data_IF_047978547539
#
_entry.id   IF_047978547539
#
_cell.length_a   1.000
_cell.length_b   1.000
_cell.length_c   1.000
_cell.angle_alpha   90.00
_cell.angle_beta   90.00
_cell.angle_gamma   90.00
#
_symmetry.space_group_name_H-M   'P 1'
#
loop_
_entity.id
_entity.type
_entity.pdbx_description
1 polymer ?
#
# COMPACT_ATOMS: atom_id res chain seq x y z
N UNK A 1 -45.75 14.03 17.02
CA UNK A 1 -44.69 13.11 18.20
C UNK A 1 -44.73 11.64 17.93
N UNK A 2 -43.75 11.47 16.96
CA UNK A 2 -43.27 10.24 16.86
C UNK A 2 -42.81 9.35 18.18
N UNK A 3 -43.11 8.52 18.71
CA UNK A 3 -42.62 7.75 19.63
C UNK A 3 -42.12 6.46 18.98
N UNK A 4 -40.62 6.11 19.12
CA UNK A 4 -40.25 5.28 18.61
C UNK A 4 -40.58 3.90 19.45
N UNK A 5 -41.26 2.57 19.20
CA UNK A 5 -41.40 2.03 20.16
C UNK A 5 -40.08 1.45 20.71
N UNK A 6 -39.96 0.76 21.95
CA UNK A 6 -38.50 -0.17 22.64
C UNK A 6 -38.26 -0.88 22.17
N UNK A 7 -39.14 -1.58 21.21
CA UNK A 7 -38.51 -2.76 20.34
C UNK A 7 -37.70 -2.35 19.47
N UNK A 8 -38.43 -1.32 18.61
CA UNK A 8 -37.17 -0.86 17.37
C UNK A 8 -36.16 -0.17 17.38
N UNK A 9 -35.89 0.89 19.04
CA UNK A 9 -34.70 0.59 19.63
C UNK A 9 -33.74 -0.14 19.64
N UNK A 10 -34.91 -1.46 20.15
CA UNK A 10 -33.67 -2.50 21.00
C UNK A 10 -33.12 -3.75 19.18
N UNK A 11 -34.07 -3.14 18.34
CA UNK A 11 -33.86 -3.66 16.97
C UNK A 11 -32.73 -2.97 15.99
N UNK A 12 -32.52 -1.79 16.01
CA UNK A 12 -31.54 -0.81 16.06
C UNK A 12 -30.14 -0.83 16.39
N UNK A 13 -30.31 -1.33 17.69
CA UNK A 13 -29.01 -1.35 18.83
C UNK A 13 -28.63 -2.83 18.35
N UNK A 14 -29.66 -3.84 17.97
CA UNK A 14 -29.05 -5.00 17.74
C UNK A 14 -28.40 -5.29 16.28
N UNK A 15 -29.27 -4.59 15.50
CA UNK A 15 -28.88 -4.20 14.24
C UNK A 15 -27.07 -3.86 14.25
N UNK A 16 -26.83 -2.37 14.79
CA UNK A 16 -25.30 -2.04 15.13
C UNK A 16 -24.34 -2.90 16.28
N UNK A 17 -25.32 -3.76 16.74
CA UNK A 17 -24.45 -4.88 17.69
C UNK A 17 -24.48 -5.88 16.48
N UNK A 18 -24.89 -6.37 15.93
CA UNK A 18 -24.45 -7.46 14.82
C UNK A 18 -23.78 -7.03 13.73
N UNK A 19 -23.51 -6.01 12.52
CA UNK A 19 -22.52 -5.46 12.28
C UNK A 19 -21.05 -5.44 12.75
N UNK A 20 -20.73 -5.48 13.92
CA UNK A 20 -19.07 -4.90 14.68
C UNK A 20 -19.22 -6.24 15.47
N UNK A 21 -18.95 -7.21 15.33
CA UNK A 21 -18.64 -8.30 16.29
C UNK A 21 -16.88 -7.85 17.60
N UNK A 22 -16.74 -6.58 17.23
CA UNK A 22 -15.70 -6.35 17.63
C UNK A 22 -15.12 -5.15 18.22
N UNK A 23 -16.41 -4.48 18.78
CA UNK A 23 -16.63 -3.25 19.84
C UNK A 23 -18.11 -4.18 20.83
N UNK A 24 -17.37 -4.27 22.00
CA UNK A 24 -18.02 -4.23 23.00
C UNK A 24 -17.94 -2.90 23.65
N UNK A 25 -18.58 -1.60 23.50
CA UNK A 25 -18.68 -0.61 23.66
C UNK A 25 -19.58 -1.08 24.61
N UNK A 26 -19.50 -0.94 25.98
CA UNK A 26 -20.51 -1.29 27.18
C UNK A 26 -22.08 -0.04 26.60
N UNK A 27 -22.64 -1.00 26.03
CA UNK A 27 -23.57 -0.24 25.51
C UNK A 27 -24.04 -0.02 26.95
N UNK A 28 -24.29 0.04 27.56
CA UNK A 28 -24.69 0.82 29.33
C UNK A 28 -26.17 0.51 28.85
N UNK A 29 -26.89 -0.37 29.34
CA UNK A 29 -28.14 -0.94 29.91
C UNK A 29 -29.22 0.38 29.80
N UNK A 30 -29.43 0.77 28.67
CA UNK A 30 -30.75 1.61 28.57
C UNK A 30 -30.41 3.23 27.88
N UNK A 31 -29.72 3.12 26.17
CA UNK A 31 -29.08 4.07 25.87
C UNK A 31 -30.20 4.95 25.45
N UNK A 32 -30.84 6.12 25.82
CA UNK A 32 -31.72 6.40 25.67
C UNK A 32 -31.87 7.50 24.72
N UNK A 33 -32.32 7.23 23.31
CA UNK A 33 -32.36 8.54 22.22
C UNK A 33 -32.78 9.46 23.05
N UNK A 34 -32.25 10.92 22.88
CA UNK A 34 -32.21 12.28 23.46
C UNK A 34 -32.41 13.22 21.61
N UNK A 35 -33.63 14.01 22.03
CA UNK A 35 -33.30 15.44 21.21
C UNK A 35 -32.63 16.44 20.97
N UNK A 36 -31.58 16.73 20.64
CA UNK A 36 -30.11 17.32 20.38
C UNK A 36 -30.39 18.64 19.46
N UNK A 37 -30.43 19.34 20.00
CA UNK A 37 -30.61 20.92 19.04
C UNK A 37 -29.31 20.68 18.05
N UNK A 38 -29.86 21.17 17.12
CA UNK A 38 -28.64 20.92 15.96
C UNK A 38 -27.77 21.96 16.01
N UNK A 39 -27.61 22.93 16.26
CA UNK A 39 -26.52 24.00 16.81
C UNK A 39 -25.71 23.47 17.75
N UNK A 40 -26.02 22.91 18.59
CA UNK A 40 -24.74 22.20 19.53
C UNK A 40 -23.86 20.87 18.88
N UNK A 41 -24.38 20.71 17.69
CA UNK A 41 -23.64 19.54 17.16
C UNK A 41 -22.21 19.88 16.04
N UNK A 42 -21.58 19.72 16.51
CA UNK A 42 -20.16 20.10 15.91
C UNK A 42 -19.91 19.11 14.92
N UNK A 43 -20.30 19.49 13.67
CA UNK A 43 -19.68 18.59 12.58
C UNK A 43 -17.83 18.34 12.86
N UNK A 44 -17.24 16.83 12.58
CA UNK A 44 -16.00 16.77 12.94
C UNK A 44 -15.28 17.43 11.84
N UNK A 45 -13.88 17.31 12.32
CA UNK A 45 -13.09 18.15 11.53
C UNK A 45 -12.46 17.72 10.46
N UNK A 46 -12.08 16.13 10.35
CA UNK A 46 -11.85 15.29 9.51
C UNK A 46 -13.46 15.12 8.27
N UNK A 47 -13.39 15.66 7.66
CA UNK A 47 -14.32 15.41 6.57
C UNK A 47 -13.90 13.96 5.77
N UNK A 48 -15.23 13.19 5.76
CA UNK A 48 -14.33 11.82 5.32
C UNK A 48 -14.82 11.76 3.74
N UNK A 49 -15.47 12.41 3.48
CA UNK A 49 -16.12 12.61 1.75
C UNK A 49 -16.36 13.90 1.13
N UNK A 50 -16.26 14.44 0.69
CA UNK A 50 -16.12 16.19 -0.12
C UNK A 50 -17.30 16.46 -1.08
N UNK A 51 -17.67 15.03 -1.58
CA UNK A 51 -18.55 15.28 -2.50
C UNK A 51 -20.12 14.53 -2.34
N UNK A 52 -21.11 15.20 -1.86
CA UNK A 52 -22.49 14.62 -2.19
C UNK A 52 -22.91 15.45 -3.63
N UNK A 53 -23.91 14.46 -4.14
CA UNK A 53 -24.55 14.67 -5.42
C UNK A 53 -26.06 15.59 -4.94
N UNK A 54 -25.99 16.78 -5.03
CA UNK A 54 -26.76 17.56 -4.67
C UNK A 54 -28.73 17.14 -5.29
N UNK A 55 -28.84 16.13 -5.57
CA UNK A 55 -29.88 15.38 -5.87
C UNK A 55 -29.96 14.65 -4.87
N UNK A 56 -29.14 13.66 -4.83
CA UNK A 56 -29.31 12.94 -3.50
C UNK A 56 -29.23 13.86 -2.35
N UNK A 57 -28.88 14.86 -1.79
CA UNK A 57 -29.17 15.72 -0.82
C UNK A 57 -30.51 15.81 -0.96
N UNK A 58 -31.30 16.75 -1.64
CA UNK A 58 -31.97 16.91 -1.76
C UNK A 58 -33.25 15.79 -1.35
N UNK A 59 -33.43 14.58 -2.45
CA UNK A 59 -34.07 13.53 -2.13
C UNK A 59 -34.27 13.23 -0.81
N UNK A 60 -33.31 13.21 0.18
CA UNK A 60 -32.77 12.71 1.61
C UNK A 60 -33.64 14.11 2.05
N UNK A 61 -33.41 15.79 1.86
CA UNK A 61 -34.09 16.28 2.58
C UNK A 61 -35.53 16.46 2.47
N UNK A 62 -36.00 15.86 1.34
CA UNK A 62 -37.63 15.38 0.88
C UNK A 62 -37.81 14.59 2.36
N UNK A 63 -37.64 13.57 1.77
CA UNK A 63 -37.85 12.09 2.93
C UNK A 63 -37.67 12.74 4.44
N UNK A 64 -36.14 13.38 5.05
CA UNK A 64 -36.43 13.79 6.38
C UNK A 64 -37.91 15.08 6.74
N UNK A 65 -37.92 15.86 5.67
CA UNK A 65 -39.69 17.05 5.89
C UNK A 65 -40.63 15.88 6.12
N UNK A 66 -40.86 14.77 5.40
CA UNK A 66 -41.97 13.95 5.56
C UNK A 66 -41.76 12.83 6.48
N UNK A 67 -41.44 12.13 6.72
CA UNK A 67 -41.01 11.65 7.88
C UNK A 67 -40.68 11.57 8.84
N UNK A 68 -39.74 12.61 8.79
CA UNK A 68 -37.98 13.05 9.84
C UNK A 68 -36.96 11.69 9.72
N UNK A 69 -36.51 11.98 11.17
CA UNK A 69 -35.02 10.86 11.16
C UNK A 69 -35.43 9.81 11.22
N UNK A 70 -35.29 8.77 10.50
CA UNK A 70 -35.98 7.72 10.80
C UNK A 70 -34.82 6.81 11.85
N UNK A 71 -33.45 7.10 11.39
CA UNK A 71 -32.31 6.34 12.08
C UNK A 71 -31.54 7.75 12.70
N UNK A 72 -31.50 7.84 14.06
CA UNK A 72 -30.94 8.73 14.84
C UNK A 72 -29.45 8.80 14.57
N UNK A 73 -28.72 10.14 14.63
CA UNK A 73 -27.42 10.38 14.41
C UNK A 73 -26.47 9.97 15.66
N UNK A 74 -25.58 9.46 15.16
CA UNK A 74 -24.22 8.98 16.97
C UNK A 74 -23.77 10.51 16.60
N UNK A 75 -23.43 10.50 18.15
CA UNK A 75 -22.62 12.03 18.68
C UNK A 75 -22.37 11.58 19.71
N UNK A 76 -21.07 12.05 20.29
CA UNK A 76 -20.39 11.90 21.71
C UNK A 76 -20.67 13.53 22.34
N UNK A 77 -20.58 13.43 23.56
CA UNK A 77 -20.54 14.50 24.29
C UNK A 77 -19.43 14.97 24.66
N UNK A 78 -18.74 16.35 24.43
CA UNK A 78 -17.75 16.85 24.45
C UNK A 78 -17.55 17.65 26.10
N UNK A 79 -16.79 18.26 26.69
CA UNK A 79 -16.73 18.50 27.90
C UNK A 79 -17.17 20.04 27.87
N UNK A 80 -17.24 20.65 26.64
CA UNK A 80 -18.06 21.89 27.00
C UNK A 80 -19.79 21.79 26.67
N UNK A 81 -20.14 20.84 27.05
CA UNK A 81 -21.96 20.50 26.94
C UNK A 81 -22.14 20.62 25.32
N UNK A 82 -21.53 20.43 24.50
CA UNK A 82 -21.61 20.49 23.17
C UNK A 82 -21.51 18.70 22.94
N UNK A 83 -21.93 19.05 21.42
CA UNK A 83 -21.74 17.14 20.87
C UNK A 83 -21.07 17.23 19.76
N UNK A 84 -20.46 16.09 19.85
CA UNK A 84 -19.53 15.87 17.93
C UNK A 84 -20.12 14.63 17.28
N UNK A 85 -20.18 15.04 16.31
CA UNK A 85 -20.66 14.35 15.26
C UNK A 85 -19.63 12.76 15.09
N UNK A 86 -19.91 12.12 15.49
CA UNK A 86 -19.32 10.41 15.29
C UNK A 86 -20.10 10.21 13.77
N UNK A 87 -21.22 9.51 13.61
CA UNK A 87 -21.37 9.25 12.64
C UNK A 87 -22.90 9.84 12.16
N UNK A 88 -23.67 9.96 10.81
CA UNK A 88 -24.99 10.43 10.31
C UNK A 88 -24.63 12.10 9.63
N UNK A 89 -23.64 12.19 9.36
CA UNK A 89 -23.47 13.68 8.48
C UNK A 89 -24.55 14.24 7.47
N UNK A 90 -24.73 13.33 6.69
CA UNK A 90 -25.49 13.47 5.49
C UNK A 90 -27.19 13.87 6.26
N UNK A 91 -27.38 13.01 7.48
CA UNK A 91 -28.76 13.12 8.05
C UNK A 91 -29.05 14.46 8.90
N UNK A 92 -27.83 14.73 9.59
CA UNK A 92 -27.64 16.37 10.09
C UNK A 92 -27.72 17.48 8.92
N UNK A 93 -26.94 17.15 8.07
CA UNK A 93 -26.95 18.42 6.43
C UNK A 93 -28.54 18.18 6.51
N UNK A 94 -29.51 17.14 5.70
CA UNK A 94 -30.78 17.01 5.17
C UNK A 94 -31.55 17.90 6.62
N UNK A 95 -31.58 17.26 7.91
CA UNK A 95 -32.25 18.14 8.65
C UNK A 95 -32.58 19.37 8.44
N UNK A 96 -31.07 19.75 8.56
CA UNK A 96 -30.59 21.47 8.36
C UNK A 96 -31.22 22.46 7.08
N UNK A 97 -30.94 21.49 6.36
CA UNK A 97 -31.78 21.91 5.28
C UNK A 97 -33.13 22.26 5.24
N UNK A 98 -33.79 21.03 5.97
CA UNK A 98 -35.58 21.10 6.54
C UNK A 98 -35.73 22.22 7.33
N UNK A 99 -34.81 22.94 8.26
CA UNK A 99 -35.24 23.93 9.35
C UNK A 99 -35.53 23.16 10.64
N UNK A 100 -35.24 21.97 10.58
CA UNK A 100 -34.95 21.44 11.68
C UNK A 100 -34.27 22.05 13.10
N UNK A 101 -35.10 22.02 13.90
CA UNK A 101 -34.71 22.87 15.24
C UNK A 101 -33.64 21.62 16.20
N UNK A 102 -34.50 20.23 16.29
CA UNK A 102 -33.71 19.24 16.86
C UNK A 102 -33.75 18.22 16.20
N UNK A 103 -32.78 17.19 16.52
CA UNK A 103 -32.37 15.80 15.77
C UNK A 103 -32.60 14.67 16.94
N UNK A 104 -33.46 13.40 16.95
CA UNK A 104 -33.26 12.23 17.52
C UNK A 104 -31.44 11.90 17.33
N UNK A 105 -30.91 11.50 18.25
CA UNK A 105 -29.58 11.24 18.78
C UNK A 105 -29.00 10.36 19.53
N UNK A 106 -28.13 9.33 19.56
CA UNK A 106 -27.81 8.54 20.33
C UNK A 106 -26.71 9.03 20.84
N UNK A 107 -26.07 9.04 22.19
CA UNK A 107 -25.16 9.86 22.69
C UNK A 107 -24.29 8.86 23.40
N UNK A 108 -23.26 8.84 22.80
CA UNK A 108 -21.89 8.05 23.25
C UNK A 108 -21.02 8.62 24.02
N UNK A 109 -20.74 7.87 25.23
CA UNK A 109 -19.65 8.53 26.36
C UNK A 109 -18.23 7.74 25.69
N UNK A 110 -17.36 8.34 24.50
CA UNK A 110 -16.40 7.91 24.55
C UNK A 110 -14.75 9.32 24.67
N UNK A 111 -14.19 8.75 24.70
CA UNK A 111 -13.08 9.97 23.54
C UNK A 111 -12.74 10.05 22.46
N UNK A 112 -12.12 11.10 22.56
CA UNK A 112 -12.09 11.82 21.01
C UNK A 112 -11.69 10.44 19.91
N UNK A 113 -10.40 9.81 20.43
CA UNK A 113 -9.71 8.60 19.54
C UNK A 113 -10.72 7.71 19.43
N UNK A 114 -11.45 7.19 20.17
CA UNK A 114 -12.65 6.28 20.09
C UNK A 114 -13.77 6.49 18.94
N UNK A 115 -13.94 7.62 19.49
CA UNK A 115 -15.05 8.06 18.38
C UNK A 115 -14.49 8.10 16.65
N UNK A 116 -13.33 8.63 16.60
CA UNK A 116 -12.47 8.54 15.65
C UNK A 116 -12.15 7.62 14.96
N UNK A 117 -11.81 6.21 15.65
CA UNK A 117 -12.12 5.24 15.32
C UNK A 117 -13.24 4.31 14.66
N UNK A 118 -14.14 4.51 15.75
CA UNK A 118 -15.42 4.09 15.19
C UNK A 118 -16.08 4.92 13.68
N UNK A 119 -16.14 6.01 13.82
CA UNK A 119 -16.31 6.67 12.40
C UNK A 119 -15.64 6.32 10.98
N UNK A 120 -14.51 5.91 11.27
CA UNK A 120 -13.28 5.17 10.09
C UNK A 120 -14.00 3.61 9.81
N UNK A 121 -14.03 2.96 10.86
CA UNK A 121 -14.65 1.26 11.15
C UNK A 121 -15.94 1.27 10.34
N UNK A 122 -17.20 2.09 10.56
CA UNK A 122 -18.18 2.36 10.29
C UNK A 122 -18.17 2.28 8.12
N UNK A 123 -17.43 3.24 8.10
CA UNK A 123 -16.93 3.99 6.86
C UNK A 123 -16.66 2.90 6.23
N UNK A 124 -15.38 1.75 6.18
CA UNK A 124 -14.90 1.26 6.04
C UNK A 124 -15.97 -0.24 5.61
N UNK A 125 -16.99 0.01 6.40
CA UNK A 125 -18.05 -1.53 6.47
C UNK A 125 -19.48 -1.11 5.62
N UNK A 126 -19.62 0.49 5.08
CA UNK A 126 -20.76 0.35 4.51
C UNK A 126 -20.92 0.63 3.23
N UNK A 127 -19.57 1.03 2.91
CA UNK A 127 -19.42 0.90 0.88
C UNK A 127 -18.04 -0.01 0.49
N UNK A 128 -18.15 -0.42 -0.35
CA UNK A 128 -17.26 -0.90 -1.06
C UNK A 128 -16.61 0.27 -1.15
N UNK A 129 -15.60 0.76 -0.42
CA UNK A 129 -14.34 1.40 -0.81
C UNK A 129 -13.02 1.05 -1.89
N UNK A 130 -12.94 1.93 -2.69
CA UNK A 130 -11.89 1.76 -3.18
C UNK A 130 -10.20 1.15 -2.82
N UNK A 131 -10.05 -0.11 -2.95
CA UNK A 131 -8.90 -0.65 -2.34
C UNK A 131 -7.92 0.58 -1.39
N UNK A 132 -7.59 1.52 -2.17
CA UNK A 132 -6.80 2.36 -1.60
C UNK A 132 -7.27 3.84 -1.05
N UNK A 133 -8.21 3.93 -0.83
CA UNK A 133 -8.98 4.82 0.16
C UNK A 133 -9.30 3.38 1.47
N UNK A 134 -9.58 2.63 1.27
CA UNK A 134 -9.65 1.42 1.97
C UNK A 134 -8.52 1.55 3.66
N UNK A 135 -6.85 1.62 2.83
CA UNK A 135 -5.99 1.19 2.99
C UNK A 135 -5.17 2.68 3.52
N UNK A 136 -5.76 3.63 3.02
CA UNK A 136 -5.52 5.29 3.90
C UNK A 136 -6.17 5.40 4.81
N UNK A 137 -7.19 5.07 5.28
CA UNK A 137 -8.25 4.58 6.40
C UNK A 137 -7.67 3.74 7.73
N UNK A 138 -6.85 2.50 6.77
CA UNK A 138 -6.56 1.98 7.61
C UNK A 138 -5.07 2.50 8.11
N UNK A 139 -4.45 2.82 7.22
CA UNK A 139 -3.20 3.75 7.59
C UNK A 139 -3.52 5.12 8.80
N UNK A 140 -4.23 5.05 8.57
CA UNK A 140 -4.82 6.78 9.72
C UNK A 140 -5.44 5.96 10.90
N UNK A 141 -5.80 4.98 10.91
CA UNK A 141 -5.97 4.68 12.30
C UNK A 141 -4.87 4.24 13.10
N UNK A 142 -3.70 3.36 12.44
CA UNK A 142 -2.51 3.09 13.16
C UNK A 142 -1.53 4.47 13.23
N UNK A 143 -1.73 5.15 12.77
CA UNK A 143 -0.63 6.13 12.39
C UNK A 143 -0.96 7.50 13.46
N UNK A 144 -2.36 7.97 13.18
CA UNK A 144 -3.41 9.03 13.73
C UNK A 144 -3.40 8.34 15.31
N UNK A 145 -4.20 7.26 15.67
CA UNK A 145 -4.67 6.94 16.80
C UNK A 145 -3.82 5.91 16.96
N UNK A 146 -2.94 5.50 16.61
CA UNK A 146 -1.87 4.83 17.27
C UNK A 146 -2.86 3.26 17.63
N UNK A 147 -3.09 3.20 16.83
CA UNK A 147 -3.67 1.45 16.89
C UNK A 147 -2.65 0.15 16.19
N UNK A 148 -2.78 -1.11 16.64
CA UNK A 148 -1.78 -1.55 16.33
C UNK A 148 -2.83 -2.84 14.97
N UNK A 149 -2.00 -3.80 14.72
CA UNK A 149 -2.76 -3.78 12.91
C UNK A 149 -3.80 -5.21 13.47
N UNK A 150 -3.53 -5.50 14.62
CA UNK A 150 -4.17 -6.37 15.51
C UNK A 150 -5.31 -6.00 15.88
N UNK A 151 -5.72 -4.61 16.12
CA UNK A 151 -7.01 -4.27 17.00
C UNK A 151 -7.30 -3.73 15.75
N UNK A 152 -7.00 -2.86 14.81
CA UNK A 152 -7.21 -2.77 12.90
C UNK A 152 -8.04 -3.67 12.69
N UNK A 153 -7.55 -4.85 12.81
CA UNK A 153 -7.89 -6.32 12.15
C UNK A 153 -9.01 -6.57 13.20
N UNK A 154 -9.44 -6.87 14.09
CA UNK A 154 -10.46 -6.69 15.27
C UNK A 154 -11.49 -6.20 15.26
N UNK A 155 -11.23 -5.35 14.83
CA UNK A 155 -11.93 -3.57 14.90
C UNK A 155 -12.88 -3.52 13.49
N UNK A 156 -12.04 -4.36 12.60
CA UNK A 156 -12.86 -4.35 10.73
C UNK A 156 -13.16 -5.41 10.77
N UNK A 157 -13.46 -6.43 11.58
CA UNK A 157 -13.57 -8.19 11.16
C UNK A 157 -13.14 -8.69 9.98
N UNK A 158 -11.69 -8.05 10.37
CA UNK A 158 -10.78 -8.81 8.99
C UNK A 158 -9.68 -9.28 9.12
N UNK A 159 -9.24 -10.45 8.21
CA UNK A 159 -8.10 -11.15 8.96
C UNK A 159 -6.81 -10.28 8.73
N UNK A 160 -5.87 -10.34 9.91
CA UNK A 160 -4.69 -9.60 9.84
C UNK A 160 -4.01 -9.65 8.46
N UNK A 161 -3.60 -10.66 7.47
CA UNK A 161 -3.09 -10.50 6.37
C UNK A 161 -4.10 -9.69 5.53
N UNK A 162 -5.07 -9.83 5.28
CA UNK A 162 -5.86 -8.23 4.55
C UNK A 162 -5.44 -7.06 4.45
N UNK A 163 -5.45 -6.80 6.15
CA UNK A 163 -4.65 -5.45 6.26
C UNK A 163 -3.58 -5.33 5.99
N UNK A 164 -2.17 -6.04 6.24
CA UNK A 164 -1.48 -5.66 5.95
C UNK A 164 -0.94 -5.55 3.95
N UNK A 165 -1.66 -6.67 3.24
CA UNK A 165 -2.23 -6.39 2.13
C UNK A 165 -2.85 -4.89 1.73
N UNK A 166 -3.46 -4.65 2.75
CA UNK A 166 -4.27 -3.10 2.32
C UNK A 166 -3.09 -2.31 2.26
N UNK A 167 -2.39 -2.15 3.37
CA UNK A 167 -1.16 -1.57 3.50
C UNK A 167 -0.10 -1.30 2.87
N UNK A 168 -0.19 -2.77 2.25
CA UNK A 168 1.25 -2.18 1.37
C UNK A 168 0.73 -1.98 -0.16
N UNK A 169 -0.33 -1.73 -0.53
CA UNK A 169 -1.23 -0.66 -1.30
C UNK A 169 -0.98 0.63 -1.73
N UNK A 170 -0.59 1.06 -0.06
CA UNK A 170 0.36 2.53 0.11
C UNK A 170 1.59 2.76 -0.45
N UNK A 171 2.50 1.37 -0.89
CA UNK A 171 3.79 1.76 -1.75
C UNK A 171 3.58 1.74 -3.04
N UNK A 172 2.31 2.46 -3.60
CA UNK A 172 2.19 2.81 -4.83
C UNK A 172 2.06 4.01 -4.97
N UNK A 173 2.57 4.94 -5.98
CA UNK A 173 2.67 6.60 -6.36
C UNK A 173 1.44 6.77 -7.13
N UNK A 174 1.15 8.15 -6.54
CA UNK A 174 0.06 8.36 -7.04
C UNK A 174 -0.12 8.35 -8.51
N UNK A 175 0.62 8.35 -9.12
CA UNK A 175 0.06 7.90 -10.72
C UNK A 175 0.11 6.57 -11.04
N UNK A 176 0.43 5.08 -10.20
CA UNK A 176 0.23 4.09 -10.10
C UNK A 176 -1.29 4.12 -9.57
N UNK A 177 -1.26 4.16 -8.74
CA UNK A 177 -3.01 4.25 -8.21
C UNK A 177 -3.86 4.97 -9.43
N UNK A 178 -3.61 5.90 -10.19
CA UNK A 178 -4.41 6.42 -10.83
C UNK A 178 -4.62 5.76 -11.64
N UNK A 179 -3.64 5.26 -12.12
CA UNK A 179 -3.75 4.19 -13.38
C UNK A 179 -4.19 2.85 -12.92
N UNK A 180 -4.33 1.85 -11.72
CA UNK A 180 -4.82 0.72 -11.55
C UNK A 180 -6.05 1.07 -11.25
N UNK A 181 -6.34 2.05 -11.13
CA UNK A 181 -8.07 2.23 -10.41
C UNK A 181 -8.78 2.51 -11.97
N UNK A 182 -8.24 3.62 -13.00
CA UNK A 182 -8.68 3.78 -14.42
C UNK A 182 -9.11 2.48 -15.08
N UNK A 183 -7.96 1.54 -15.00
CA UNK A 183 -8.04 0.26 -15.61
C UNK A 183 -8.55 -0.92 -15.23
N UNK A 184 -9.29 -0.78 -14.27
CA UNK A 184 -9.90 -1.68 -13.23
C UNK A 184 -9.29 -2.46 -12.59
N UNK A 185 -8.07 -2.59 -12.43
CA UNK A 185 -7.33 -3.94 -12.42
C UNK A 185 -7.66 -4.51 -10.79
N UNK A 186 -7.60 -5.44 -10.43
CA UNK A 186 -7.60 -6.12 -8.82
C UNK A 186 -6.82 -5.75 -7.86
N UNK A 187 -6.72 -5.87 -7.02
CA UNK A 187 -5.82 -6.16 -5.87
C UNK A 187 -4.75 -7.10 -6.01
N UNK A 188 -4.93 -8.16 -7.09
CA UNK A 188 -4.28 -9.25 -7.06
C UNK A 188 -3.24 -8.96 -7.84
N UNK A 189 -3.66 -8.07 -9.04
CA UNK A 189 -2.45 -7.24 -9.81
C UNK A 189 -2.25 -6.27 -8.97
N UNK A 190 -2.66 -5.60 -8.15
CA UNK A 190 -1.42 -4.86 -7.80
C UNK A 190 -0.39 -5.24 -7.00
N UNK A 191 -0.96 -6.42 -6.18
CA UNK A 191 -0.39 -6.96 -5.14
C UNK A 191 1.16 -8.13 -5.86
N UNK A 192 0.50 -8.54 -7.42
CA UNK A 192 1.56 -9.18 -7.88
C UNK A 192 2.95 -8.11 -8.23
N UNK A 193 2.45 -6.75 -8.26
CA UNK A 193 2.98 -5.51 -9.16
C UNK A 193 4.11 -4.96 -8.01
N UNK A 194 3.32 -5.19 -6.91
CA UNK A 194 4.40 -4.75 -5.92
C UNK A 194 5.74 -5.75 -5.10
N UNK A 195 5.48 -7.01 -5.67
CA UNK A 195 6.90 -7.85 -5.81
C UNK A 195 7.91 -7.56 -6.51
N UNK A 196 7.55 -6.28 -7.36
CA UNK A 196 8.48 -5.44 -7.66
C UNK A 196 9.24 -4.33 -7.06
N UNK A 197 10.49 -4.32 -6.48
CA UNK A 197 10.78 -3.16 -5.83
C UNK A 197 11.11 -1.80 -6.32
N UNK A 198 11.28 -2.33 -7.86
CA UNK A 198 11.92 -0.98 -8.43
C UNK A 198 10.54 -0.01 -9.07
N UNK A 199 10.59 0.89 -8.99
CA UNK A 199 9.51 1.59 -9.53
C UNK A 199 9.60 2.03 -10.90
N UNK A 200 10.78 1.92 -11.53
CA UNK A 200 10.81 2.25 -13.45
C UNK A 200 10.17 0.43 -13.83
N UNK A 201 10.82 -0.61 -12.91
CA UNK A 201 10.55 -1.68 -13.19
C UNK A 201 8.81 -1.83 -13.45
N UNK A 202 8.25 -1.61 -12.26
CA UNK A 202 6.38 -1.22 -12.25
C UNK A 202 5.91 -0.96 -13.00
N UNK A 203 6.36 0.35 -13.45
CA UNK A 203 5.37 1.05 -14.58
C UNK A 203 5.54 0.26 -15.53
N UNK A 204 6.87 0.22 -16.05
CA UNK A 204 6.69 -1.06 -17.20
C UNK A 204 5.61 -2.15 -17.34
N UNK A 205 6.18 -2.90 -16.12
CA UNK A 205 5.07 -4.28 -15.79
C UNK A 205 3.55 -3.59 -16.10
N UNK A 206 3.06 -2.30 -15.61
CA UNK A 206 2.15 -1.99 -15.20
C UNK A 206 1.14 -1.60 -16.83
N UNK A 207 2.60 -0.98 -17.30
CA UNK A 207 2.05 -0.51 -19.18
C UNK A 207 2.16 -1.95 -19.65
N UNK A 208 2.50 -2.82 -19.47
CA UNK A 208 2.36 -4.59 -20.57
C UNK A 208 1.13 -4.84 -19.94
N UNK A 209 0.92 -5.40 -18.58
CA UNK A 209 -0.02 -5.89 -18.17
C UNK A 209 -1.51 -5.31 -18.78
N UNK A 210 -1.96 -3.82 -19.37
CA UNK A 210 -2.70 -3.16 -19.57
C UNK A 210 -2.69 -3.33 -20.81
N UNK A 211 -1.78 -3.23 -21.88
CA UNK A 211 -1.33 -3.34 -23.64
C UNK A 211 -2.03 -4.73 -23.84
N UNK A 212 -1.54 -5.80 -22.95
CA UNK A 212 -1.82 -7.46 -23.53
C UNK A 212 -3.22 -7.70 -22.61
N UNK A 213 -3.91 -6.94 -21.87
CA UNK A 213 -4.99 -7.37 -20.97
C UNK A 213 -4.99 -8.73 -20.19
N UNK A 214 -3.56 -8.85 -19.59
CA UNK A 214 -3.23 -9.97 -18.94
C UNK A 214 -4.54 -9.99 -17.62
N UNK A 215 -4.41 -11.63 -17.50
CA UNK A 215 -5.81 -11.86 -16.71
C UNK A 215 -4.31 -12.29 -15.18
N UNK A 216 -5.09 -12.20 -13.63
CA UNK A 216 -4.53 -12.48 -12.74
C UNK A 216 -3.35 -13.19 -12.84
N UNK A 217 -2.93 -14.16 -12.91
CA UNK A 217 -2.63 -15.81 -12.99
C UNK A 217 -1.67 -15.65 -13.99
N UNK A 218 -1.91 -14.55 -15.10
CA UNK A 218 -1.01 -14.08 -16.74
C UNK A 218 0.04 -13.13 -15.82
N UNK A 219 -0.41 -11.95 -14.93
CA UNK A 219 0.56 -11.70 -14.44
C UNK A 219 1.09 -11.88 -12.77
N UNK A 220 0.55 -13.08 -12.50
CA UNK A 220 1.46 -13.20 -11.31
C UNK A 220 2.93 -14.09 -12.50
N UNK A 221 2.49 -14.62 -13.00
CA UNK A 221 3.69 -15.60 -14.13
C UNK A 221 4.34 -14.30 -14.88
N UNK A 222 3.83 -13.28 -15.57
CA UNK A 222 4.87 -12.07 -16.34
C UNK A 222 5.41 -11.69 -15.09
N UNK A 223 5.04 -11.46 -14.05
CA UNK A 223 6.22 -10.66 -12.92
C UNK A 223 7.09 -11.90 -11.88
N UNK A 224 6.58 -13.02 -12.34
CA UNK A 224 7.75 -13.94 -11.73
C UNK A 224 8.84 -14.27 -12.40
N UNK A 225 8.16 -14.12 -13.61
CA UNK A 225 9.85 -14.46 -14.92
C UNK A 225 10.51 -12.88 -15.01
N UNK A 226 10.22 -12.06 -14.42
CA UNK A 226 11.17 -11.16 -14.27
C UNK A 226 11.64 -10.91 -13.23
N UNK A 227 11.35 -11.79 -12.20
CA UNK A 227 11.93 -11.72 -10.90
C UNK A 227 13.08 -12.54 -11.27
N UNK A 228 13.11 -13.95 -11.98
CA UNK A 228 14.23 -15.03 -11.99
C UNK A 228 14.74 -14.58 -12.72
N UNK A 229 14.53 -13.61 -13.85
CA UNK A 229 16.02 -13.12 -15.15
C UNK A 229 16.82 -12.21 -14.04
N UNK A 230 16.37 -11.59 -12.58
CA UNK A 230 16.84 -10.80 -12.25
C UNK A 230 17.88 -11.74 -11.17
N UNK A 231 17.66 -12.51 -10.70
CA UNK A 231 18.24 -13.76 -10.03
C UNK A 231 19.17 -14.45 -11.16
N UNK A 232 19.16 -14.79 -12.65
CA UNK A 232 20.15 -15.37 -13.19
C UNK A 232 21.29 -14.38 -13.51
N UNK A 233 20.59 -12.87 -13.62
CA UNK A 233 21.59 -11.76 -13.78
C UNK A 233 22.26 -11.69 -12.57
N UNK A 234 22.54 -11.29 -11.51
CA UNK A 234 22.94 -11.01 -10.10
C UNK A 234 23.81 -12.54 -9.98
N UNK A 235 23.66 -13.50 -10.33
CA UNK A 235 24.02 -14.74 -10.29
C UNK A 235 25.22 -14.29 -11.28
N UNK A 236 24.98 -14.17 -12.27
CA UNK A 236 25.81 -14.12 -13.85
C UNK A 236 27.27 -13.25 -13.07
N UNK A 237 26.74 -11.72 -12.44
CA UNK A 237 27.67 -10.84 -11.62
C UNK A 237 28.35 -11.33 -10.58
N UNK A 238 27.33 -12.07 -9.58
CA UNK A 238 28.26 -12.33 -8.37
C UNK A 238 29.05 -13.87 -9.78
N UNK A 239 29.57 -14.10 -10.57
CA UNK A 239 30.49 -14.89 -10.39
C UNK A 239 32.06 -14.04 -9.72
N UNK A 240 32.12 -14.74 -8.72
CA UNK A 240 33.30 -14.25 -7.61
C UNK A 240 34.55 -14.08 -8.66
N UNK A 241 35.41 -13.25 -8.55
CA UNK A 241 36.66 -13.50 -8.91
C UNK A 241 37.59 -14.04 -8.13
N UNK A 242 37.81 -15.40 -8.72
CA UNK A 242 38.73 -16.92 -8.01
C UNK A 242 39.44 -15.85 -7.38
N UNK A 243 39.62 -15.36 -6.12
CA UNK A 243 40.72 -15.34 -5.19
C UNK A 243 41.69 -16.40 -5.43
N UNK A 244 42.57 -16.09 -5.90
CA UNK A 244 43.89 -16.91 -6.45
C UNK A 244 44.50 -16.72 -5.08
N UNK A 245 44.00 -17.96 -4.46
CA UNK A 245 44.74 -18.61 -3.02
C UNK A 245 46.47 -18.65 -3.13
N UNK A 246 46.31 -18.96 -4.95
CA UNK A 246 47.90 -20.10 -4.87
C UNK A 246 48.26 -18.99 -6.41
N UNK A 247 49.62 -18.58 -6.10
CA UNK A 247 50.05 -18.08 -7.00
C UNK A 247 50.56 -18.70 -8.02
N UNK A 248 50.99 -19.79 -8.49
CA UNK A 248 50.76 -21.13 -9.28
C UNK A 248 49.74 -20.88 -10.46
N UNK A 249 48.58 -21.18 -9.41
CA UNK A 249 47.59 -20.26 -10.86
C UNK A 249 47.55 -18.89 -11.55
N UNK A 250 48.11 -18.24 -11.07
CA UNK A 250 48.31 -16.83 -11.56
C UNK A 250 49.70 -16.87 -12.26
N UNK A 251 50.96 -17.18 -12.09
CA UNK A 251 51.95 -17.98 -12.96
C UNK A 251 51.50 -18.28 -13.95
N UNK A 252 50.64 -19.65 -13.81
CA UNK A 252 50.48 -20.50 -15.30
C UNK A 252 49.01 -19.77 -16.03
N UNK A 253 48.57 -18.74 -15.69
CA UNK A 253 47.80 -17.30 -16.16
C UNK A 253 48.79 -17.03 -17.28
N UNK A 254 49.23 -16.20 -16.70
CA UNK A 254 50.52 -15.26 -17.02
C UNK A 254 51.05 -16.01 -18.39
N UNK A 255 51.83 -16.73 -17.74
CA UNK A 255 52.54 -17.87 -19.06
C UNK A 255 51.53 -18.13 -20.58
N UNK A 256 50.54 -19.00 -20.01
CA UNK A 256 49.70 -18.71 -21.03
C UNK A 256 49.14 -17.85 -22.06
N UNK A 257 48.73 -16.89 -21.53
CA UNK A 257 48.59 -15.38 -22.14
C UNK A 257 49.99 -14.95 -22.85
N UNK A 258 51.01 -15.22 -22.23
CA UNK A 258 52.36 -15.17 -23.11
C UNK A 258 52.98 -15.72 -24.25
N UNK A 259 52.45 -16.76 -24.16
CA UNK A 259 52.28 -17.74 -25.22
C UNK A 259 51.00 -17.99 -26.73
N UNK A 260 50.21 -17.69 -25.55
CA UNK A 260 48.88 -16.62 -26.75
C UNK A 260 48.98 -15.74 -27.74
N UNK A 261 50.34 -14.96 -26.76
CA UNK A 261 50.80 -13.91 -28.30
C UNK A 261 52.18 -14.22 -28.66
N UNK A 262 52.41 -15.11 -28.36
CA UNK A 262 54.19 -15.56 -28.77
C UNK A 262 53.25 -16.61 -30.36
N UNK A 263 52.03 -17.62 -29.69
CA UNK A 263 51.28 -18.20 -31.52
C UNK A 263 50.82 -17.03 -32.24
N UNK A 264 50.43 -15.72 -32.07
CA UNK A 264 50.44 -14.79 -32.98
C UNK A 264 50.85 -14.02 -33.57
N UNK A 265 52.55 -14.52 -34.07
CA UNK A 265 53.51 -14.34 -34.41
C UNK A 265 54.23 -12.83 -33.28
N UNK A 266 53.79 -12.78 -32.55
CA UNK A 266 54.25 -11.33 -31.39
C UNK A 266 55.55 -12.25 -30.48
N UNK A 267 56.66 -11.36 -31.18
CA UNK A 267 57.70 -11.62 -30.31
C UNK A 267 57.72 -11.22 -28.44
N UNK A 268 57.17 -11.79 -28.32
CA UNK A 268 57.01 -11.08 -26.79
C UNK A 268 58.12 -11.75 -25.79
N UNK A 269 58.51 -11.45 -24.37
CA UNK A 269 59.26 -11.86 -23.63
C UNK A 269 58.65 -12.02 -22.02
N UNK A 270 58.92 -12.78 -21.32
CA UNK A 270 58.51 -12.44 -19.89
C UNK A 270 59.58 -13.21 -19.11
N UNK A 271 60.05 -12.43 -18.16
CA UNK A 271 61.36 -12.47 -17.36
C UNK A 271 60.41 -12.29 -15.83
N UNK A 272 60.42 -13.75 -14.89
CA UNK A 272 60.13 -13.80 -13.56
C UNK A 272 61.19 -13.81 -13.10
N UNK A 273 61.13 -12.73 -11.98
CA UNK A 273 62.41 -12.30 -10.62
C UNK A 273 61.40 -13.11 -9.34
N UNK A 274 62.59 -13.62 -8.26
CA UNK A 274 61.52 -13.80 -7.20
C UNK A 274 62.73 -13.35 -5.87
N UNK A 275 61.58 -13.18 -4.75
CA UNK A 275 62.61 -12.55 -3.90
C UNK A 275 61.67 -12.58 -2.53
N UNK A 276 62.33 -12.91 -1.05
CA UNK A 276 61.62 -13.52 -0.17
C UNK A 276 60.32 -12.60 0.31
N UNK A 277 59.56 -11.40 -0.25
CA UNK A 277 58.58 -10.76 -0.40
C UNK A 277 57.67 -10.94 -1.52
N UNK A 278 58.10 -10.98 -2.58
CA UNK A 278 57.31 -11.03 -3.97
C UNK A 278 57.74 -11.65 -4.83
N UNK A 279 57.12 -12.23 -5.93
CA UNK A 279 57.30 -12.45 -7.67
C UNK A 279 57.01 -11.51 -8.34
N UNK A 280 57.72 -11.13 -9.13
CA UNK A 280 57.47 -10.19 -9.75
C UNK A 280 57.61 -10.28 -11.58
N UNK A 281 57.06 -10.30 -12.20
CA UNK A 281 56.26 -11.02 -13.89
C UNK A 281 56.73 -9.60 -14.58
N UNK A 282 57.77 -9.44 -15.23
CA UNK A 282 57.73 -8.77 -16.38
C UNK A 282 57.94 -8.98 -17.88
N UNK A 283 56.67 -8.43 -18.75
CA UNK A 283 55.94 -8.89 -19.84
C UNK A 283 56.25 -7.65 -21.00
N UNK A 284 57.21 -8.08 -21.67
CA UNK A 284 57.86 -6.92 -22.65
C UNK A 284 57.08 -7.31 -23.97
N UNK A 285 56.05 -6.57 -24.74
CA UNK A 285 54.85 -6.68 -26.09
C UNK A 285 55.81 -5.91 -26.93
N UNK A 286 56.24 -6.08 -27.89
CA UNK A 286 56.63 -5.15 -29.19
C UNK A 286 55.31 -4.02 -29.25
N UNK A 287 55.25 -2.68 -29.42
CA UNK A 287 54.49 -2.33 -30.44
C UNK A 287 54.24 -1.91 -31.62
N UNK A 288 55.30 -2.92 -32.51
CA UNK A 288 55.18 -2.78 -33.70
C UNK A 288 55.25 -4.35 -34.07
N UNK A 289 55.62 -5.33 -35.07
CA UNK A 289 55.98 -6.26 -35.67
C UNK A 289 57.09 -5.73 -36.58
N UNK A 290 58.46 -5.71 -36.23
CA UNK A 290 59.28 -5.75 -37.26
C UNK A 290 59.14 -6.87 -37.91
N UNK A 291 59.31 -6.66 -39.49
CA UNK A 291 59.21 -7.35 -40.79
C UNK A 291 60.21 -8.53 -40.75
N UNK A 292 60.06 -9.86 -40.34
CA UNK A 292 60.88 -10.73 -40.72
C UNK A 292 61.41 -10.19 -41.70
N UNK A 293 63.03 -10.21 -41.85
CA UNK A 293 64.20 -10.30 -43.26
C UNK A 293 63.65 -11.92 -43.99
N UNK A 294 63.41 -11.23 -45.23
CA UNK A 294 64.04 -11.63 -46.23
C UNK A 294 65.54 -11.79 -46.53
N UNK A 295 66.00 -12.82 -45.88
CA UNK A 295 67.19 -13.29 -46.82
C UNK A 295 67.42 -14.97 -46.40
N UNK A 296 67.42 -15.17 -48.08
CA UNK A 296 68.10 -16.46 -48.20
C UNK A 296 68.08 -16.10 -49.81
N UNK A 297 69.23 -16.49 -49.55
CA UNK A 297 69.96 -17.03 -51.59
C UNK A 297 70.77 -16.20 -51.86
N UNK A 298 71.95 -16.71 -51.86
CA UNK A 298 73.20 -17.12 -52.92
C UNK A 298 73.46 -17.73 -52.09
#
# INVERSE_FOLDING_TARGET
MTYYDKNDVLRMIKYYQKGSAVMRFSIGRGKKISQIPIVQIRPRSIRQRKNYSADQMQELALSVRRHGILEPVLVRRTDSNEYELISGERRLRAAAMCGKKKIPCIVFDCSPREAAVYALSENIQRCPLDPFEEADSISAMIKHYGLNRTEVSARLGKKASLVAQRLNLLRFTGDEKDIITKYRLTDRHALALLRLNDIIRRKMALSEIIERGLNVSQTEEYISGILKNKKTEHSRRQKKCPVIKDIKILENTINKAVDTIRSSGIRASSTQTENDEFVEYTVRIPKSPRNIDKKVSA
#
